data_IF_009296866366
#
_entry.id   IF_009296866366
#
_cell.length_a   1.000
_cell.length_b   1.000
_cell.length_c   1.000
_cell.angle_alpha   90.00
_cell.angle_beta   90.00
_cell.angle_gamma   90.00
#
_symmetry.space_group_name_H-M   'P 1'
#
loop_
_entity.id
_entity.type
_entity.pdbx_description
1 polymer ?
#
# COMPACT_ATOMS: atom_id res chain seq x y z
N UNK A 1 -21.69 -3.85 -18.65
CA UNK A 1 -21.76 -3.03 -17.45
C UNK A 1 -20.31 -2.91 -16.52
N UNK A 2 -19.12 -2.73 -16.92
CA UNK A 2 -17.87 -2.58 -15.73
C UNK A 2 -16.85 -1.12 -16.35
N UNK A 3 -17.73 -0.35 -17.50
CA UNK A 3 -17.15 0.83 -17.69
C UNK A 3 -17.38 1.80 -17.14
N UNK A 4 -18.35 1.93 -16.59
CA UNK A 4 -18.80 3.30 -15.57
C UNK A 4 -18.33 3.22 -14.47
N UNK A 5 -18.19 2.09 -13.82
CA UNK A 5 -17.27 1.84 -12.16
C UNK A 5 -16.21 1.98 -12.46
N UNK A 6 -15.44 1.97 -13.11
CA UNK A 6 -13.84 2.14 -13.63
C UNK A 6 -13.64 3.71 -13.28
N UNK A 7 -14.87 4.46 -14.06
CA UNK A 7 -14.49 5.83 -14.24
C UNK A 7 -14.99 6.31 -13.46
N UNK A 8 -16.38 6.11 -12.43
CA UNK A 8 -16.52 6.43 -10.86
C UNK A 8 -14.76 6.15 -9.81
N UNK A 9 -14.54 5.15 -10.17
CA UNK A 9 -13.19 5.08 -9.20
C UNK A 9 -11.86 5.91 -9.38
N UNK A 10 -12.12 6.33 -10.87
CA UNK A 10 -11.21 7.14 -11.04
C UNK A 10 -11.37 9.02 -10.48
N UNK A 11 -12.73 8.98 -10.62
CA UNK A 11 -13.27 10.19 -10.67
C UNK A 11 -13.56 10.91 -8.89
N UNK A 12 -13.91 9.75 -7.87
CA UNK A 12 -13.34 9.85 -6.12
C UNK A 12 -11.80 10.10 -6.26
N UNK A 13 -10.92 9.01 -6.46
CA UNK A 13 -9.58 9.71 -6.38
C UNK A 13 -8.98 10.74 -6.68
N UNK A 14 -9.76 11.39 -7.77
CA UNK A 14 -9.16 12.69 -8.01
C UNK A 14 -9.85 13.87 -6.97
N UNK A 15 -11.29 13.17 -6.30
CA UNK A 15 -11.84 14.65 -5.30
C UNK A 15 -11.03 14.47 -4.08
N UNK A 16 -10.42 13.68 -3.86
CA UNK A 16 -9.11 13.46 -2.42
C UNK A 16 -8.22 13.14 -2.46
N UNK A 17 -7.20 13.37 -3.37
CA UNK A 17 -5.68 12.25 -3.77
C UNK A 17 -5.09 11.75 -2.57
N UNK A 18 -5.40 12.87 -1.40
CA UNK A 18 -4.95 12.35 -0.24
C UNK A 18 -5.30 11.49 0.46
N UNK A 19 -6.76 11.31 0.57
CA UNK A 19 -7.06 10.13 1.27
C UNK A 19 -7.51 9.14 0.68
N UNK A 20 -7.32 9.00 -1.12
CA UNK A 20 -7.03 7.86 -1.53
C UNK A 20 -5.67 7.46 -1.49
N UNK A 21 -4.49 8.03 -0.96
CA UNK A 21 -3.02 7.80 -0.56
C UNK A 21 -3.67 7.06 0.92
N UNK A 22 -3.91 8.14 1.80
CA UNK A 22 -4.03 7.26 2.90
C UNK A 22 -4.67 5.69 3.15
N UNK A 23 -5.69 5.29 2.24
CA UNK A 23 -5.97 4.17 2.15
C UNK A 23 -5.46 3.01 2.08
N UNK A 24 -4.85 3.77 0.61
CA UNK A 24 -4.11 2.68 -0.69
C UNK A 24 -2.28 1.91 0.47
N UNK A 25 -1.95 3.25 1.61
CA UNK A 25 -0.93 2.93 2.15
C UNK A 25 -1.32 1.98 3.29
N UNK A 26 -2.64 2.51 3.83
CA UNK A 26 -3.02 1.50 4.98
C UNK A 26 -3.50 -0.02 4.97
N UNK A 27 -3.77 0.18 3.18
CA UNK A 27 -4.17 -1.59 2.99
C UNK A 27 -3.10 -1.95 2.68
N UNK A 28 -2.13 -1.45 2.29
CA UNK A 28 -0.68 -2.08 1.84
C UNK A 28 -0.01 -2.63 3.25
N UNK A 29 0.06 -1.69 4.21
CA UNK A 29 0.35 -1.84 5.47
C UNK A 29 -0.30 -3.04 6.22
N UNK A 30 -1.66 -3.04 6.04
CA UNK A 30 -2.44 -4.78 6.72
C UNK A 30 -2.33 -5.94 5.77
N UNK A 31 -2.41 -5.64 4.40
CA UNK A 31 -1.61 -7.30 3.85
C UNK A 31 -0.35 -7.67 3.89
N UNK A 32 0.90 -6.74 4.33
CA UNK A 32 2.18 -7.11 4.67
C UNK A 32 2.12 -7.33 5.97
N UNK A 33 1.28 -6.86 7.21
CA UNK A 33 0.99 -7.90 8.71
C UNK A 33 0.46 -9.29 7.91
N UNK A 34 -0.66 -9.49 7.85
CA UNK A 34 -1.27 -10.52 7.25
C UNK A 34 -0.34 -11.17 6.62
N UNK A 35 -0.01 -11.22 5.37
CA UNK A 35 1.44 -12.20 4.99
C UNK A 35 2.55 -12.80 5.98
N UNK A 36 3.05 -11.78 6.96
CA UNK A 36 4.00 -11.83 8.27
C UNK A 36 3.34 -12.78 9.36
N UNK A 37 2.23 -13.42 9.22
CA UNK A 37 0.87 -13.99 9.92
C UNK A 37 -0.26 -13.49 11.05
N UNK A 38 -0.62 -12.34 10.41
CA UNK A 38 -1.81 -12.11 10.42
C UNK A 38 -1.89 -11.48 11.94
N UNK A 39 -3.59 -11.13 12.41
CA UNK A 39 -3.51 -10.33 13.69
C UNK A 39 -2.89 -10.64 14.75
N UNK A 40 -2.17 -11.45 14.92
CA UNK A 40 -1.36 -12.21 16.28
C UNK A 40 -0.22 -11.49 15.96
N UNK A 41 0.21 -11.19 14.96
CA UNK A 41 1.51 -10.86 14.94
C UNK A 41 1.53 -9.37 14.57
N UNK A 42 0.58 -8.43 14.53
CA UNK A 42 0.00 -7.30 14.04
C UNK A 42 1.28 -6.24 14.36
N UNK A 43 1.03 -6.87 15.68
CA UNK A 43 1.69 -5.77 17.09
C UNK A 43 3.45 -5.69 16.96
N UNK A 44 4.16 -6.89 16.71
CA UNK A 44 4.75 -7.11 16.53
C UNK A 44 5.77 -6.64 15.39
N UNK A 45 4.88 -6.75 13.85
CA UNK A 45 5.13 -6.27 13.11
C UNK A 45 5.11 -4.66 12.75
N UNK A 46 4.36 -4.07 13.39
CA UNK A 46 4.17 -2.34 13.54
C UNK A 46 5.55 -2.13 14.21
N UNK A 47 5.71 -2.68 15.99
CA UNK A 47 6.89 -2.19 16.01
C UNK A 47 8.15 -2.34 15.33
N UNK A 48 8.38 -3.54 15.11
CA UNK A 48 9.50 -3.39 14.13
C UNK A 48 9.83 -2.99 12.70
N UNK A 49 8.81 -2.66 12.06
CA UNK A 49 8.61 -2.40 10.66
C UNK A 49 7.94 -0.74 10.47
N UNK A 50 7.18 -0.64 11.36
CA UNK A 50 6.10 0.41 11.07
C UNK A 50 6.87 2.21 10.27
N UNK A 51 7.95 2.54 11.27
CA UNK A 51 9.00 3.82 11.04
C UNK A 51 9.25 3.53 9.32
N UNK A 52 9.87 2.45 8.88
CA UNK A 52 10.84 1.80 7.90
C UNK A 52 10.22 2.31 6.34
N UNK A 53 8.92 1.43 6.84
CA UNK A 53 7.54 0.85 5.79
C UNK A 53 7.22 2.87 5.50
N UNK A 54 6.89 3.40 6.55
CA UNK A 54 6.88 4.92 6.09
C UNK A 54 7.79 5.96 5.56
N UNK A 55 9.32 5.07 5.50
CA UNK A 55 10.18 6.05 4.92
C UNK A 55 10.30 5.65 3.70
N UNK A 56 10.15 4.27 3.67
CA UNK A 56 10.23 3.15 1.82
C UNK A 56 8.89 4.32 0.91
N UNK A 57 7.74 4.11 1.65
CA UNK A 57 6.35 4.81 0.79
C UNK A 57 6.65 6.26 0.91
N UNK A 58 7.25 7.56 1.19
CA UNK A 58 7.61 8.40 1.29
C UNK A 58 8.59 8.90 0.32
N UNK A 59 9.59 7.78 0.22
CA UNK A 59 10.81 8.32 -0.84
C UNK A 59 10.29 8.20 -1.80
N UNK A 60 10.33 9.73 -2.72
CA UNK A 60 9.94 9.49 -4.29
C UNK A 60 10.53 8.33 -5.05
N UNK A 61 11.87 7.81 -5.22
CA UNK A 61 12.23 7.17 -5.81
C UNK A 61 11.68 6.36 -5.80
N UNK A 62 11.04 5.32 -5.60
CA UNK A 62 9.82 4.19 -5.35
C UNK A 62 8.76 4.36 -6.04
N UNK A 63 8.07 5.87 -5.48
CA UNK A 63 6.56 5.55 -6.41
C UNK A 63 5.86 4.59 -5.68
N UNK A 64 5.63 3.98 -4.84
CA UNK A 64 5.22 2.99 -4.14
C UNK A 64 3.41 3.20 -3.95
N UNK A 65 3.00 4.34 -3.57
CA UNK A 65 1.39 4.73 -4.09
C UNK A 65 1.14 4.75 -5.16
N UNK A 66 1.81 4.83 -6.34
CA UNK A 66 0.96 5.10 -7.91
C UNK A 66 0.84 3.57 -8.06
N UNK A 67 2.20 2.99 -7.45
CA UNK A 67 2.23 1.72 -7.73
C UNK A 67 1.14 0.21 -7.10
N UNK A 68 1.16 1.07 -5.98
CA UNK A 68 -0.38 0.19 -5.08
C UNK A 68 -1.59 0.51 -5.73
N UNK A 69 -1.80 1.54 -6.52
CA UNK A 69 -3.30 2.08 -6.78
C UNK A 69 -2.97 0.99 -7.71
N UNK A 70 -2.24 0.86 -8.71
CA UNK A 70 -2.62 -0.28 -10.23
C UNK A 70 -2.92 -1.10 -9.66
N UNK A 71 -3.91 -2.27 -9.89
CA UNK A 71 -3.64 -3.25 -10.04
C UNK A 71 -2.65 -4.36 -10.84
N UNK A 72 -2.41 -3.75 -11.63
CA UNK A 72 -1.15 -4.78 -12.53
C UNK A 72 -0.18 -4.62 -11.89
N UNK A 73 0.43 -4.09 -11.08
CA UNK A 73 2.08 -3.66 -10.35
C UNK A 73 1.41 -3.50 -9.07
N UNK A 74 0.35 -3.47 -8.16
CA UNK A 74 0.30 -4.10 -6.89
C UNK A 74 1.05 -5.14 -5.98
N UNK A 75 0.82 -6.12 -6.79
CA UNK A 75 1.56 -7.33 -6.13
C UNK A 75 3.09 -7.28 -6.25
N UNK A 76 3.85 -6.61 -6.90
CA UNK A 76 4.91 -6.33 -7.61
C UNK A 76 5.54 -5.48 -6.46
N UNK A 77 5.03 -4.29 -6.30
CA UNK A 77 4.94 -3.33 -5.50
C UNK A 77 5.07 -4.03 -3.80
N UNK A 78 4.03 -4.80 -3.48
CA UNK A 78 3.84 -5.44 -2.39
C UNK A 78 5.25 -6.30 -1.96
N UNK A 79 5.73 -7.11 -2.98
CA UNK A 79 6.70 -7.86 -2.59
C UNK A 79 7.91 -7.27 -2.70
N UNK A 80 8.37 -6.06 -3.40
CA UNK A 80 9.38 -5.41 -3.58
C UNK A 80 9.39 -4.42 -1.76
N UNK A 81 8.16 -3.83 -1.47
CA UNK A 81 7.96 -3.54 0.25
C UNK A 81 8.59 -4.71 0.90
N UNK A 82 8.28 -5.57 0.93
CA UNK A 82 7.99 -6.54 2.04
C UNK A 82 9.72 -6.81 1.63
N UNK A 83 10.34 -7.21 0.75
CA UNK A 83 11.52 -7.22 0.66
C UNK A 83 12.78 -6.10 1.21
N UNK A 84 12.11 -4.95 1.14
CA UNK A 84 13.00 -3.83 1.27
C UNK A 84 12.80 -4.25 3.21
N UNK A 85 12.17 -4.42 3.49
CA UNK A 85 11.60 -4.26 4.75
C UNK A 85 12.51 -5.09 5.65
N UNK A 86 12.45 -6.72 4.69
CA UNK A 86 13.03 -7.60 5.83
C UNK A 86 14.85 -7.64 5.42
N UNK A 87 15.13 -6.85 4.34
CA UNK A 87 16.88 -7.06 4.45
C UNK A 87 17.74 -5.19 4.33
#
# INVERSE_FOLDING_TARGET
MKFLENIINKADSLINPEQNSFEVVQGAQMELIRRAGGDEFAGTWIDANSARFRELIDDPNNNFVERLVNENTREDALNEIQTKLYH
#
